data_IF_016801428620
#
_entry.id   IF_016801428620
#
_cell.length_a   1.000
_cell.length_b   1.000
_cell.length_c   1.000
_cell.angle_alpha   90.00
_cell.angle_beta   90.00
_cell.angle_gamma   90.00
#
_symmetry.space_group_name_H-M   'P 1'
#
loop_
_entity.id
_entity.type
_entity.pdbx_description
1 polymer ?
#
# COMPACT_ATOMS: atom_id res chain seq x y z
N UNK A 1 38.99 17.04 34.49
CA UNK A 1 38.31 16.49 35.01
C UNK A 1 36.67 17.04 35.09
N UNK A 2 36.19 18.25 34.94
CA UNK A 2 35.01 18.55 34.72
C UNK A 2 34.98 19.05 33.70
N UNK A 3 35.61 19.06 32.29
CA UNK A 3 35.21 18.74 31.05
C UNK A 3 34.82 17.57 30.11
N UNK A 4 36.19 16.61 31.16
CA UNK A 4 35.76 15.15 30.70
C UNK A 4 34.22 15.14 31.02
N UNK A 5 33.54 14.99 32.25
CA UNK A 5 32.71 14.72 33.08
C UNK A 5 31.58 15.07 31.49
N UNK A 6 31.30 16.78 31.23
CA UNK A 6 30.37 17.14 30.19
C UNK A 6 30.27 16.67 28.79
N UNK A 7 31.27 16.26 28.50
CA UNK A 7 31.56 15.04 27.31
C UNK A 7 30.90 13.66 27.65
N UNK A 8 30.99 13.40 28.11
CA UNK A 8 30.44 12.01 29.14
C UNK A 8 28.70 12.29 29.04
N UNK A 9 28.39 13.23 29.50
CA UNK A 9 27.07 13.63 29.81
C UNK A 9 26.34 13.94 28.35
N UNK A 10 26.91 14.88 27.27
CA UNK A 10 26.69 14.42 26.14
C UNK A 10 26.39 13.54 25.21
N UNK A 11 27.11 12.63 25.33
CA UNK A 11 27.31 11.17 24.84
C UNK A 11 25.50 10.28 25.02
N UNK A 12 25.47 10.34 26.50
CA UNK A 12 24.17 9.82 26.47
C UNK A 12 22.93 9.78 26.75
N UNK A 13 22.60 11.23 25.67
CA UNK A 13 21.43 12.01 25.25
C UNK A 13 21.18 11.35 24.15
N UNK A 14 21.72 11.22 23.42
CA UNK A 14 21.90 10.86 21.81
C UNK A 14 21.29 9.33 21.24
N UNK A 15 21.16 8.50 22.73
CA UNK A 15 20.81 7.25 22.59
C UNK A 15 19.47 6.80 22.75
N UNK A 16 18.54 7.98 22.96
CA UNK A 16 17.06 7.61 23.46
C UNK A 16 16.20 7.76 22.16
N UNK A 17 16.91 8.36 21.04
CA UNK A 17 15.99 8.47 19.83
C UNK A 17 15.76 7.64 18.79
N UNK A 18 16.22 6.34 19.19
CA UNK A 18 16.25 5.08 18.30
C UNK A 18 14.83 3.90 18.60
N UNK A 19 14.86 4.07 19.73
CA UNK A 19 13.37 3.30 19.77
C UNK A 19 12.27 3.71 18.61
N UNK A 20 11.85 4.67 18.20
CA UNK A 20 10.34 4.74 18.25
C UNK A 20 10.58 4.98 16.38
N UNK A 21 11.60 4.54 15.78
CA UNK A 21 11.37 3.94 14.47
C UNK A 21 10.49 3.29 13.73
N UNK A 22 9.29 4.01 13.39
CA UNK A 22 8.45 3.20 12.80
C UNK A 22 7.01 3.92 13.63
N UNK A 23 6.90 4.49 14.51
CA UNK A 23 5.66 4.97 15.16
C UNK A 23 5.28 6.07 14.53
N UNK A 24 4.12 6.17 14.06
CA UNK A 24 3.08 7.40 13.18
C UNK A 24 2.22 7.89 14.41
N UNK A 25 2.20 9.10 14.38
CA UNK A 25 0.94 9.88 15.16
C UNK A 25 -0.38 9.06 14.61
N UNK A 26 -1.59 8.93 15.37
CA UNK A 26 -2.59 8.47 15.04
C UNK A 26 -3.82 7.99 16.23
N UNK A 27 -4.93 7.39 16.23
CA UNK A 27 -5.66 7.42 17.09
C UNK A 27 -6.33 5.53 16.83
N UNK A 28 -6.64 4.89 17.89
CA UNK A 28 -7.29 4.03 17.70
C UNK A 28 -8.77 3.93 18.79
N UNK A 29 -9.58 3.11 17.75
CA UNK A 29 -10.98 2.99 18.38
C UNK A 29 -11.20 1.44 19.20
N UNK A 30 -11.47 1.65 20.22
CA UNK A 30 -11.70 0.49 20.91
C UNK A 30 -13.25 -0.70 20.48
N UNK A 31 -13.42 -1.51 21.05
CA UNK A 31 -14.38 -2.12 20.81
C UNK A 31 -15.58 -1.35 21.30
N UNK A 32 -15.41 -0.26 23.03
CA UNK A 32 -15.95 0.38 23.24
C UNK A 32 -16.70 1.74 23.09
N UNK A 33 -15.94 1.87 22.02
CA UNK A 33 -16.07 3.31 21.33
C UNK A 33 -15.08 4.09 21.62
N UNK A 34 -14.10 4.00 22.52
CA UNK A 34 -13.35 5.25 23.13
C UNK A 34 -12.10 5.41 22.22
N UNK A 35 -12.29 6.19 21.87
CA UNK A 35 -10.70 6.43 20.86
C UNK A 35 -9.27 7.40 21.48
N UNK A 36 -8.40 6.57 21.74
CA UNK A 36 -7.25 6.82 22.26
C UNK A 36 -6.34 7.63 21.14
N UNK A 37 -5.82 8.94 21.70
CA UNK A 37 -4.83 9.39 20.94
C UNK A 37 -3.16 9.08 20.99
N UNK A 38 -2.41 9.08 20.17
CA UNK A 38 -1.05 8.40 20.67
C UNK A 38 -0.26 8.62 19.32
N UNK A 39 0.03 7.00 19.15
CA UNK A 39 1.14 7.23 17.91
C UNK A 39 0.86 5.09 17.61
N UNK A 40 1.31 4.95 16.57
CA UNK A 40 1.23 3.78 16.37
C UNK A 40 2.30 3.48 15.23
N UNK A 41 2.50 1.68 15.54
CA UNK A 41 3.73 1.41 15.13
C UNK A 41 2.96 0.86 13.79
N UNK A 42 3.73 1.79 12.55
CA UNK A 42 3.62 0.92 10.89
C UNK A 42 4.65 -0.28 10.12
N UNK A 43 5.57 -0.54 10.88
CA UNK A 43 6.64 -1.01 10.73
C UNK A 43 6.22 -2.53 9.86
N UNK A 44 4.59 -2.82 10.46
CA UNK A 44 4.18 -4.17 9.57
C UNK A 44 2.89 -3.13 8.78
N UNK A 45 3.11 -4.41 7.49
CA UNK A 45 1.53 -4.23 6.63
C UNK A 45 0.46 -4.28 7.51
N UNK A 46 -0.69 -2.91 7.78
CA UNK A 46 -1.60 -3.70 8.82
C UNK A 46 -2.70 -4.37 8.44
N UNK A 47 -2.75 -4.68 6.91
CA UNK A 47 -3.74 -5.34 6.33
C UNK A 47 -3.49 -6.94 6.81
N UNK A 48 -2.04 -7.54 7.19
CA UNK A 48 -2.11 -8.64 7.62
C UNK A 48 -1.54 -9.28 8.95
N UNK A 49 -1.50 -7.85 9.70
CA UNK A 49 -1.36 -7.65 10.89
C UNK A 49 -2.62 -8.15 11.99
N UNK A 50 -2.33 -8.69 12.82
CA UNK A 50 -3.03 -9.38 13.93
C UNK A 50 -2.69 -9.32 15.29
N UNK A 51 -2.33 -7.98 15.57
CA UNK A 51 -1.62 -6.96 16.73
C UNK A 51 -1.40 -5.61 16.04
N UNK A 52 -1.64 -4.74 17.11
CA UNK A 52 -1.41 -3.29 16.85
C UNK A 52 -0.60 -2.39 17.62
N UNK A 53 0.75 -2.39 17.96
CA UNK A 53 1.29 -1.81 18.88
C UNK A 53 1.01 -0.18 19.03
N UNK A 54 0.92 0.39 20.11
CA UNK A 54 0.06 1.72 20.02
C UNK A 54 0.80 2.13 20.90
N UNK A 55 1.52 3.39 21.08
CA UNK A 55 2.00 4.07 22.28
C UNK A 55 1.26 5.49 22.82
N UNK A 56 1.36 5.36 23.76
CA UNK A 56 0.67 6.59 24.49
C UNK A 56 1.39 7.10 25.88
N UNK A 57 2.10 8.54 25.71
CA UNK A 57 2.90 8.73 26.69
C UNK A 57 4.26 8.53 27.14
N UNK A 58 4.63 8.03 26.06
CA UNK A 58 6.53 6.84 26.05
C UNK A 58 6.22 5.37 26.22
N UNK A 59 4.86 4.96 26.83
CA UNK A 59 4.62 3.85 27.54
C UNK A 59 3.30 2.99 26.31
N UNK A 60 4.35 2.02 25.46
CA UNK A 60 3.98 1.03 24.85
C UNK A 60 2.84 -0.36 25.16
N UNK A 61 1.66 0.00 24.20
CA UNK A 61 0.58 -1.69 24.15
C UNK A 61 0.58 -2.28 23.14
N UNK A 62 0.49 -3.41 23.20
CA UNK A 62 -0.20 -4.20 22.10
C UNK A 62 -1.80 -4.60 22.06
N UNK A 63 -2.38 -4.25 21.15
CA UNK A 63 -3.91 -4.50 21.13
C UNK A 63 -3.90 -5.82 20.50
N UNK A 64 -4.89 -6.74 20.59
CA UNK A 64 -5.30 -7.93 19.66
C UNK A 64 -6.12 -7.23 18.76
N UNK A 65 -6.26 -7.59 17.56
CA UNK A 65 -7.06 -7.43 16.20
C UNK A 65 -8.42 -7.42 16.39
N UNK A 66 -8.95 -8.48 17.93
CA UNK A 66 -10.13 -8.14 18.54
C UNK A 66 -10.26 -7.65 19.27
N UNK A 67 -9.65 -6.57 19.89
CA UNK A 67 -9.87 -5.64 20.50
C UNK A 67 -10.06 -4.15 20.36
N UNK A 68 -9.33 -3.64 19.35
CA UNK A 68 -9.77 -2.46 18.20
C UNK A 68 -10.85 -2.77 17.04
N UNK A 69 -11.49 -1.77 17.14
CA UNK A 69 -12.44 -1.54 15.94
C UNK A 69 -11.89 -0.80 14.63
N UNK A 70 -11.48 0.00 14.57
CA UNK A 70 -10.67 0.72 13.70
C UNK A 70 -9.22 1.31 14.26
N UNK A 71 -8.50 1.97 13.68
CA UNK A 71 -7.07 2.77 13.58
C UNK A 71 -6.98 4.08 12.64
N UNK A 72 -6.47 4.83 12.80
CA UNK A 72 -6.52 5.71 12.29
C UNK A 72 -5.06 6.27 12.25
N UNK A 73 -4.17 7.14 11.03
CA UNK A 73 -2.71 7.52 11.04
C UNK A 73 -2.93 8.86 10.43
N UNK A 74 -2.70 10.14 11.18
CA UNK A 74 -3.32 11.09 11.60
C UNK A 74 -3.10 11.87 9.64
N UNK A 75 -4.08 12.05 9.34
CA UNK A 75 -3.87 12.89 7.75
C UNK A 75 -3.70 12.33 6.61
N UNK A 76 -3.62 10.49 7.23
CA UNK A 76 -3.17 9.50 6.25
C UNK A 76 -4.38 8.76 5.94
N UNK A 77 -4.47 7.61 6.57
CA UNK A 77 -5.23 6.23 6.40
C UNK A 77 -6.13 6.20 7.48
N UNK A 78 -7.06 5.40 7.47
CA UNK A 78 -7.94 5.19 8.19
C UNK A 78 -8.22 3.27 7.94
N UNK A 79 -7.94 2.49 8.84
CA UNK A 79 -8.32 1.43 8.69
C UNK A 79 -9.41 0.98 9.70
N UNK A 80 -10.33 0.02 9.07
CA UNK A 80 -11.40 -0.60 10.10
C UNK A 80 -11.59 -1.94 10.01
N UNK A 81 -11.56 -2.74 11.17
CA UNK A 81 -11.85 -3.85 11.12
C UNK A 81 -12.81 -4.34 10.47
N UNK A 82 -13.30 -5.71 9.93
CA UNK A 82 -14.30 -6.54 9.12
C UNK A 82 -13.59 -7.76 9.07
N UNK A 83 -14.69 -8.77 9.38
CA UNK A 83 -14.74 -10.15 9.08
C UNK A 83 -14.69 -10.20 8.13
N UNK A 84 -13.85 -11.05 7.05
CA UNK A 84 -14.33 -11.26 5.29
C UNK A 84 -13.55 -12.84 5.07
N UNK A 85 -13.67 -12.84 3.79
CA UNK A 85 -13.56 -13.87 3.63
C UNK A 85 -13.01 -13.81 2.18
N UNK A 86 -12.04 -14.20 1.41
CA UNK A 86 -11.15 -13.78 0.19
C UNK A 86 -10.62 -15.04 -0.35
N UNK A 87 -10.74 -15.12 -1.82
CA UNK A 87 -9.97 -16.40 -2.19
C UNK A 87 -8.25 -15.90 -2.87
N UNK A 88 -6.98 -16.59 -2.24
CA UNK A 88 -6.21 -16.14 -3.18
C UNK A 88 -5.41 -17.09 -4.17
N UNK A 89 -6.31 -16.41 -4.95
CA UNK A 89 -6.69 -16.56 -7.08
C UNK A 89 -5.52 -15.59 -7.56
N UNK A 90 -4.77 -16.06 -8.58
CA UNK A 90 -4.28 -15.30 -9.43
C UNK A 90 -4.98 -14.31 -9.88
N UNK A 91 -4.27 -13.22 -10.41
CA UNK A 91 -4.71 -11.65 -10.91
C UNK A 91 -4.03 -11.99 -12.72
N UNK A 92 -2.90 -12.60 -12.76
CA UNK A 92 -1.93 -12.55 -13.64
C UNK A 92 -1.77 -13.96 -14.53
N UNK A 93 -1.60 -13.60 -15.51
CA UNK A 93 -1.16 -15.31 -16.06
C UNK A 93 0.23 -15.92 -15.48
N UNK A 94 1.03 -14.67 -14.99
CA UNK A 94 2.39 -15.33 -14.46
C UNK A 94 2.13 -16.63 -12.90
N UNK A 95 1.22 -16.17 -12.20
CA UNK A 95 0.51 -16.92 -11.22
C UNK A 95 -0.48 -17.86 -12.18
N UNK A 96 -0.92 -17.65 -12.64
CA UNK A 96 -2.29 -18.48 -13.33
C UNK A 96 -2.44 -19.78 -13.10
N UNK A 97 -3.24 -20.69 -12.85
CA UNK A 97 -3.80 -21.76 -12.22
C UNK A 97 -4.74 -22.42 -13.50
N UNK A 98 -5.15 -23.89 -13.50
CA UNK A 98 -6.17 -24.13 -14.15
C UNK A 98 -7.44 -23.85 -13.91
N UNK A 99 -7.24 -23.52 -12.00
CA UNK A 99 -8.45 -23.27 -11.50
C UNK A 99 -8.40 -21.50 -11.09
N UNK A 100 -9.55 -21.11 -10.90
CA UNK A 100 -9.74 -19.74 -10.15
C UNK A 100 -9.79 -19.71 -9.11
N UNK A 101 -10.02 -20.58 -8.08
CA UNK A 101 -9.90 -20.47 -6.76
C UNK A 101 -8.73 -21.49 -6.77
N UNK A 102 -8.08 -20.32 -5.49
CA UNK A 102 -7.19 -20.49 -4.77
C UNK A 102 -7.45 -20.80 -3.20
N UNK A 103 -6.32 -20.91 -2.05
CA UNK A 103 -6.65 -20.75 -1.07
C UNK A 103 -7.73 -19.90 -0.25
N UNK A 104 -8.79 -20.20 0.38
CA UNK A 104 -9.75 -19.43 1.03
C UNK A 104 -9.21 -19.21 2.32
N UNK A 105 -9.42 -17.37 2.67
CA UNK A 105 -8.78 -16.91 3.77
C UNK A 105 -10.27 -16.53 4.37
N UNK A 106 -10.36 -16.75 5.44
CA UNK A 106 -11.23 -16.14 6.54
C UNK A 106 -11.00 -15.52 7.62
N UNK A 107 -11.51 -14.50 8.48
CA UNK A 107 -11.66 -13.91 9.68
C UNK A 107 -11.54 -12.49 9.74
N UNK A 108 -11.23 -11.91 10.78
CA UNK A 108 -10.90 -10.47 10.99
C UNK A 108 -9.48 -9.94 10.54
N UNK A 109 -9.49 -9.27 9.44
CA UNK A 109 -8.42 -8.44 8.99
C UNK A 109 -8.48 -6.90 8.87
N UNK A 110 -7.87 -6.01 8.59
CA UNK A 110 -7.56 -4.53 8.76
C UNK A 110 -7.85 -4.54 7.75
N UNK A 111 -8.88 -3.66 6.78
CA UNK A 111 -9.28 -3.23 5.79
C UNK A 111 -9.14 -1.54 5.60
N UNK A 112 -7.90 -0.59 4.67
CA UNK A 112 -8.11 0.24 4.49
C UNK A 112 -9.37 1.06 4.06
N UNK A 113 -9.66 2.37 4.16
CA UNK A 113 -10.85 2.45 3.62
C UNK A 113 -10.75 3.64 2.66
N UNK A 114 -11.05 2.79 1.43
CA UNK A 114 -10.85 3.96 0.03
C UNK A 114 -11.75 5.36 0.31
N UNK A 115 -13.14 4.70 0.55
CA UNK A 115 -14.41 5.12 -0.07
C UNK A 115 -15.56 4.91 0.91
N UNK A 116 -16.31 5.93 2.01
CA UNK A 116 -16.59 5.83 2.51
C UNK A 116 -18.01 6.48 2.40
N UNK A 117 -19.41 5.96 1.88
CA UNK A 117 -20.81 6.43 1.84
C UNK A 117 -21.63 5.49 1.93
N UNK A 118 -22.92 5.31 1.79
CA UNK A 118 -24.22 4.54 1.18
C UNK A 118 -23.41 3.26 1.11
N UNK A 119 -22.93 3.28 0.30
CA UNK A 119 -21.80 1.77 -0.08
C UNK A 119 -20.52 2.12 0.33
N UNK A 120 -20.16 1.33 1.03
CA UNK A 120 -18.39 1.79 1.28
C UNK A 120 -17.15 1.20 0.46
N UNK A 121 -16.21 1.40 0.50
CA UNK A 121 -14.84 0.60 -0.60
C UNK A 121 -13.97 0.60 0.20
N UNK A 122 -13.20 -0.52 0.83
CA UNK A 122 -12.20 -1.03 1.19
C UNK A 122 -11.09 -1.48 0.38
N UNK A 123 -9.93 -1.82 0.87
CA UNK A 123 -9.00 -2.14 0.27
C UNK A 123 -7.95 -3.04 1.15
N UNK A 124 -7.81 -4.21 1.01
CA UNK A 124 -6.33 -5.00 1.85
C UNK A 124 -5.55 -5.24 1.08
N UNK A 125 -4.15 -5.00 1.28
CA UNK A 125 -3.00 -4.88 0.71
C UNK A 125 -2.65 -5.96 1.20
N UNK A 126 -2.43 -6.65 0.32
CA UNK A 126 -0.97 -8.59 1.02
C UNK A 126 0.23 -8.43 -0.12
N UNK A 127 1.23 -9.13 0.68
CA UNK A 127 2.07 -8.74 -0.38
C UNK A 127 1.89 -10.01 -1.76
N UNK A 128 1.32 -10.69 -1.98
CA UNK A 128 1.42 -11.39 -2.97
C UNK A 128 -0.16 -9.90 -4.57
N UNK A 129 -0.89 -9.29 -3.93
CA UNK A 129 -1.94 -8.29 -4.61
C UNK A 129 -2.30 -7.92 -3.49
N UNK A 130 -3.89 -6.43 -4.28
CA UNK A 130 -4.78 -5.94 -3.60
C UNK A 130 -5.87 -6.44 -3.84
N UNK A 131 -6.51 -6.81 -2.59
CA UNK A 131 -8.03 -7.44 -2.43
C UNK A 131 -8.85 -5.50 -1.93
N UNK A 132 -9.81 -5.69 -2.86
CA UNK A 132 -10.86 -4.94 -2.80
C UNK A 132 -12.60 -5.41 -1.94
N UNK A 133 -12.98 -4.42 -1.20
CA UNK A 133 -14.12 -4.98 -0.79
C UNK A 133 -15.27 -4.37 -0.71
N UNK A 134 -16.58 -4.30 -1.15
CA UNK A 134 -17.56 -3.56 -0.98
C UNK A 134 -18.50 -3.67 0.43
N UNK A 135 -18.68 -2.64 1.17
CA UNK A 135 -19.87 -2.74 2.17
C UNK A 135 -21.14 -2.06 1.85
N UNK A 136 -22.07 -3.18 1.74
CA UNK A 136 -23.43 -2.89 1.42
C UNK A 136 -24.50 -1.67 2.44
N UNK A 137 -25.41 -1.01 2.29
CA UNK A 137 -25.89 -0.37 3.01
C UNK A 137 -26.64 -1.02 4.50
N UNK A 138 -26.68 -2.55 4.57
CA UNK A 138 -26.87 -3.51 5.88
C UNK A 138 -25.64 -3.83 6.24
N UNK A 139 -24.81 -3.22 5.88
CA UNK A 139 -23.40 -3.81 6.52
C UNK A 139 -22.68 -4.86 6.01
N UNK A 140 -22.75 -5.90 5.26
CA UNK A 140 -22.38 -6.62 4.87
C UNK A 140 -21.13 -6.39 4.36
N UNK A 141 -20.10 -7.29 4.24
CA UNK A 141 -18.95 -6.70 3.33
C UNK A 141 -18.76 -8.04 2.51
N UNK A 142 -18.31 -7.61 1.27
CA UNK A 142 -18.38 -8.48 0.35
C UNK A 142 -16.91 -8.46 -0.60
N UNK A 143 -16.30 -9.11 -0.91
CA UNK A 143 -14.66 -9.10 -2.01
C UNK A 143 -15.60 -8.61 -3.15
N UNK A 144 -14.95 -7.75 -3.85
CA UNK A 144 -15.27 -7.40 -5.62
C UNK A 144 -14.16 -8.25 -5.97
N UNK A 145 -14.66 -9.60 -6.79
CA UNK A 145 -13.42 -10.20 -7.66
C UNK A 145 -13.27 -10.31 -8.68
N UNK A 146 -11.91 -10.31 -8.75
CA UNK A 146 -11.29 -10.60 -10.25
C UNK A 146 -10.14 -11.73 -9.82
N UNK A 147 -10.24 -12.69 -11.02
CA UNK A 147 -9.63 -13.88 -10.75
C UNK A 147 -9.44 -14.15 -12.49
N UNK A 148 -7.89 -14.90 -12.12
CA UNK A 148 -7.39 -14.82 -13.46
C UNK A 148 -7.32 -16.90 -13.69
N UNK A 149 -7.49 -17.63 -14.99
CA UNK A 149 -6.76 -19.26 -14.87
C UNK A 149 -6.52 -18.87 -16.41
N UNK A 150 -5.82 -20.34 -16.69
CA UNK A 150 -5.13 -20.54 -17.93
C UNK A 150 -5.60 -21.86 -18.10
N UNK A 151 -5.67 -22.49 -19.17
CA UNK A 151 -6.59 -23.51 -19.89
C UNK A 151 -6.10 -24.35 -21.04
N UNK A 152 -5.51 -24.91 -21.26
CA UNK A 152 -4.81 -24.75 -22.47
C UNK A 152 -4.11 -24.12 -23.35
N UNK A 153 -3.41 -22.84 -22.43
CA UNK A 153 -2.62 -22.02 -23.16
C UNK A 153 -3.73 -20.55 -23.21
N UNK A 154 -4.74 -20.59 -23.02
CA UNK A 154 -6.21 -19.82 -23.22
C UNK A 154 -6.21 -19.18 -21.85
N UNK A 155 -5.86 -17.78 -21.65
CA UNK A 155 -6.42 -16.79 -20.38
C UNK A 155 -8.29 -17.10 -20.44
N UNK A 156 -8.26 -17.00 -19.00
CA UNK A 156 -9.98 -16.96 -18.95
C UNK A 156 -9.83 -16.02 -17.60
N UNK A 157 -10.99 -15.05 -17.63
CA UNK A 157 -11.33 -13.76 -16.70
C UNK A 157 -12.19 -13.92 -15.50
N UNK A 158 -12.46 -14.20 -14.71
CA UNK A 158 -14.09 -14.09 -13.74
C UNK A 158 -13.67 -12.76 -13.04
N UNK A 159 -14.58 -11.60 -13.86
CA UNK A 159 -14.88 -9.93 -13.77
C UNK A 159 -16.09 -10.10 -12.82
N UNK A 160 -15.93 -11.12 -12.01
CA UNK A 160 -17.63 -10.95 -11.14
C UNK A 160 -17.68 -9.20 -10.37
N UNK A 161 -16.40 -8.35 -10.14
CA UNK A 161 -16.90 -7.03 -9.90
C UNK A 161 -17.80 -6.55 -10.87
N UNK A 162 -17.32 -6.81 -12.39
CA UNK A 162 -18.61 -5.42 -13.29
C UNK A 162 -19.74 -6.26 -12.75
N UNK A 163 -20.02 -7.73 -12.80
CA UNK A 163 -21.02 -8.26 -12.79
C UNK A 163 -22.07 -7.37 -11.84
N UNK A 164 -20.95 -7.25 -10.41
CA UNK A 164 -21.76 -6.85 -9.02
C UNK A 164 -22.17 -5.42 -9.64
N UNK A 165 -21.34 -4.61 -10.47
CA UNK A 165 -21.88 -3.07 -10.56
C UNK A 165 -22.74 -3.12 -11.65
N UNK A 166 -22.95 -3.64 -12.77
CA UNK A 166 -23.59 -3.70 -13.99
C UNK A 166 -25.09 -4.06 -13.20
N UNK A 167 -25.10 -4.75 -12.03
CA UNK A 167 -26.38 -5.19 -11.22
C UNK A 167 -26.74 -3.90 -10.77
N UNK A 168 -26.40 -3.24 -10.16
CA UNK A 168 -26.30 -2.65 -9.79
C UNK A 168 -26.94 -1.00 -10.24
N UNK A 169 -26.10 -0.92 -11.32
CA UNK A 169 -26.55 -0.06 -12.98
C UNK A 169 -28.50 -0.13 -13.10
N UNK A 170 -28.08 -1.29 -13.50
CA UNK A 170 -29.37 -1.62 -13.67
C UNK A 170 -30.60 -1.24 -12.92
N UNK A 171 -30.56 -1.80 -11.50
CA UNK A 171 -31.51 -1.23 -10.53
C UNK A 171 -31.90 -0.04 -10.01
N UNK A 172 -30.49 0.60 -10.30
CA UNK A 172 -30.60 2.01 -10.12
C UNK A 172 -31.31 2.98 -11.64
N UNK A 173 -31.37 2.16 -12.54
CA UNK A 173 -31.52 3.07 -13.68
C UNK A 173 -30.38 4.03 -14.49
N UNK A 174 -29.15 3.26 -13.78
CA UNK A 174 -27.83 4.72 -13.84
C UNK A 174 -26.75 3.97 -15.24
N UNK A 175 -27.17 4.84 -15.78
CA UNK A 175 -26.95 4.41 -17.39
C UNK A 175 -25.04 4.82 -16.98
N UNK A 176 -24.65 5.97 -16.38
CA UNK A 176 -23.38 5.98 -16.51
C UNK A 176 -23.01 5.61 -15.71
N UNK A 177 -22.82 4.55 -14.68
CA UNK A 177 -22.31 3.56 -14.10
C UNK A 177 -22.21 2.48 -15.08
N UNK A 178 -23.05 1.96 -15.47
CA UNK A 178 -23.46 1.25 -16.76
C UNK A 178 -22.38 1.24 -17.71
N UNK A 179 -22.24 2.14 -18.41
CA UNK A 179 -20.83 2.87 -19.18
C UNK A 179 -19.19 2.44 -18.83
N UNK A 180 -19.48 3.03 -17.23
CA UNK A 180 -18.40 3.29 -16.97
C UNK A 180 -17.45 1.71 -16.35
N UNK A 181 -18.78 0.78 -15.93
CA UNK A 181 -18.34 -0.57 -15.76
C UNK A 181 -17.60 -1.82 -16.80
N UNK A 182 -18.13 -1.02 -18.37
CA UNK A 182 -17.49 -1.61 -19.35
C UNK A 182 -15.87 -1.72 -19.77
N UNK A 183 -15.51 -0.26 -18.88
CA UNK A 183 -14.13 -0.03 -19.60
C UNK A 183 -13.53 -0.09 -18.61
N UNK A 184 -13.50 -0.18 -17.27
CA UNK A 184 -13.35 -0.56 -15.80
C UNK A 184 -11.94 -1.69 -15.79
N UNK A 185 -10.76 -1.24 -15.21
CA UNK A 185 -10.29 -2.57 -15.16
C UNK A 185 -10.39 -2.42 -13.19
N UNK A 186 -9.67 -3.78 -12.79
CA UNK A 186 -9.20 -4.13 -11.42
C UNK A 186 -8.48 -3.25 -10.87
N UNK A 187 -8.23 -2.48 -10.73
CA UNK A 187 -7.23 -1.56 -10.12
C UNK A 187 -8.26 0.02 -9.12
N UNK A 188 -7.97 0.07 -8.06
CA UNK A 188 -8.09 1.41 -7.26
C UNK A 188 -8.76 2.01 -7.72
N UNK A 189 -8.19 3.05 -8.95
CA UNK A 189 -8.72 4.41 -9.68
C UNK A 189 -10.20 4.01 -10.47
N UNK A 190 -10.04 3.02 -10.91
CA UNK A 190 -11.24 3.02 -11.63
C UNK A 190 -12.33 2.10 -10.85
N UNK A 191 -12.06 1.48 -9.61
CA UNK A 191 -12.91 1.27 -8.91
C UNK A 191 -13.75 2.75 -8.23
N UNK A 192 -12.94 3.13 -7.60
CA UNK A 192 -13.38 4.26 -6.85
C UNK A 192 -14.40 5.28 -8.16
N UNK A 193 -13.93 5.30 -9.22
CA UNK A 193 -14.45 6.30 -10.14
C UNK A 193 -16.22 5.47 -10.34
N UNK A 194 -15.90 3.92 -10.39
CA UNK A 194 -17.35 3.89 -10.06
C UNK A 194 -17.85 3.73 -9.14
N UNK A 195 -17.30 3.72 -7.71
CA UNK A 195 -18.18 3.86 -6.53
C UNK A 195 -18.53 5.33 -6.42
N UNK A 196 -18.24 6.46 -7.22
CA UNK A 196 -18.81 7.22 -7.05
C UNK A 196 -20.05 7.72 -7.96
N UNK A 197 -20.15 6.83 -9.29
CA UNK A 197 -21.18 6.61 -9.55
C UNK A 197 -22.46 5.79 -9.15
N UNK A 198 -21.58 4.94 -8.28
CA UNK A 198 -22.83 4.31 -7.69
C UNK A 198 -23.52 5.07 -6.81
N UNK A 199 -22.90 5.90 -6.13
CA UNK A 199 -23.27 6.69 -4.80
C UNK A 199 -24.02 7.56 -5.03
N UNK A 200 -23.87 8.27 -6.53
CA UNK A 200 -23.89 9.75 -6.95
C UNK A 200 -23.51 10.53 -5.95
N UNK A 201 -22.21 10.26 -5.27
CA UNK A 201 -22.22 11.62 -5.30
C UNK A 201 -20.35 11.65 -4.43
N UNK A 202 -19.13 12.12 -3.79
CA UNK A 202 -18.44 11.93 -3.70
C UNK A 202 -18.06 11.15 -1.87
N UNK A 203 -16.92 10.95 -1.80
CA UNK A 203 -16.38 10.29 -0.20
C UNK A 203 -17.17 11.23 0.37
N UNK A 204 -17.41 10.99 1.88
CA UNK A 204 -17.39 11.54 2.72
C UNK A 204 -16.09 11.24 3.78
N UNK A 205 -15.12 10.28 3.61
CA UNK A 205 -13.98 10.09 3.66
C UNK A 205 -13.07 10.87 2.58
N UNK A 206 -12.45 11.63 3.05
CA UNK A 206 -11.55 12.15 2.40
C UNK A 206 -10.06 11.44 2.22
N UNK A 207 -9.80 10.32 1.68
CA UNK A 207 -8.85 9.52 1.84
C UNK A 207 -7.87 10.58 1.72
N UNK A 208 -6.52 10.65 2.69
CA UNK A 208 -5.59 11.80 2.59
C UNK A 208 -5.24 11.68 1.40
N UNK A 209 -4.93 13.09 0.66
CA UNK A 209 -4.66 13.19 -0.71
C UNK A 209 -3.39 12.62 -1.16
N UNK A 210 -3.31 11.43 -2.11
CA UNK A 210 -2.18 11.13 -2.38
C UNK A 210 -0.77 11.77 -1.97
N UNK A 211 0.46 11.48 -1.25
CA UNK A 211 1.34 12.50 -0.81
C UNK A 211 2.01 12.70 -2.61
N UNK A 212 2.06 13.89 -2.35
CA UNK A 212 2.83 15.19 -3.37
C UNK A 212 3.73 14.23 -3.96
N UNK A 213 3.60 13.96 -4.79
CA UNK A 213 5.32 13.13 -5.55
C UNK A 213 6.60 13.94 -4.90
N UNK A 214 7.19 13.25 -4.24
CA UNK A 214 8.69 13.66 -3.54
C UNK A 214 9.26 13.23 -4.59
N UNK A 215 10.21 14.67 -5.46
CA UNK A 215 11.32 14.39 -6.30
C UNK A 215 12.10 14.99 -5.19
N UNK A 216 12.84 13.44 -5.13
CA UNK A 216 14.17 13.32 -3.96
C UNK A 216 15.13 13.80 -5.47
N UNK A 217 16.04 14.58 -5.26
CA UNK A 217 17.59 14.42 -6.39
C UNK A 217 18.57 14.16 -5.47
N UNK A 218 19.11 12.65 -5.54
CA UNK A 218 20.36 12.41 -5.16
C UNK A 218 21.57 12.48 -5.65
N UNK A 219 22.11 13.21 -5.68
CA UNK A 219 23.70 13.10 -6.19
C UNK A 219 24.96 12.88 -5.74
N UNK A 220 25.81 11.86 -6.00
CA UNK A 220 26.79 11.30 -5.49
C UNK A 220 27.77 11.01 -6.08
N UNK A 221 29.03 10.20 -5.75
CA UNK A 221 30.23 10.00 -6.53
C UNK A 221 30.56 8.44 -5.91
N UNK A 222 30.72 7.87 -6.78
CA UNK A 222 30.80 6.32 -6.92
C UNK A 222 31.63 6.33 -7.47
N UNK A 223 32.82 5.40 -6.26
CA UNK A 223 34.39 4.63 -7.32
C UNK A 223 33.71 3.27 -7.36
N UNK A 224 33.84 3.23 -8.47
CA UNK A 224 33.54 1.39 -9.08
C UNK A 224 34.52 1.01 -9.94
N UNK A 225 34.89 -0.11 -9.38
CA UNK A 225 36.21 -1.20 -9.87
C UNK A 225 35.60 -1.98 -10.62
N UNK A 226 35.74 -2.49 -12.10
CA UNK A 226 35.55 -3.20 -12.87
C UNK A 226 36.53 -4.49 -13.12
N UNK A 227 36.08 -5.29 -13.06
CA UNK A 227 36.78 -6.25 -13.38
C UNK A 227 36.46 -7.09 -14.37
N UNK A 228 36.23 -7.30 -15.51
CA UNK A 228 36.09 -7.60 -16.51
C UNK A 228 36.94 -9.31 -17.08
N UNK A 229 36.41 -10.28 -16.04
CA UNK A 229 37.42 -11.28 -16.92
C UNK A 229 38.79 -11.46 -16.82
N UNK A 230 39.41 -11.11 -16.10
CA UNK A 230 40.92 -11.68 -16.08
C UNK A 230 41.63 -10.75 -16.70
N UNK A 231 41.67 -9.47 -17.33
CA UNK A 231 42.56 -8.64 -18.03
C UNK A 231 42.98 -7.49 -18.33
N UNK A 232 41.71 -6.64 -17.59
CA UNK A 232 41.92 -5.51 -17.60
C UNK A 232 41.31 -4.78 -15.91
N UNK A 233 42.36 -3.99 -15.43
CA UNK A 233 41.38 -3.42 -13.80
C UNK A 233 41.09 -2.30 -14.53
N UNK A 234 40.33 -1.55 -14.83
CA UNK A 234 39.62 -0.22 -14.97
C UNK A 234 39.22 0.71 -13.39
N UNK A 235 40.01 1.24 -13.50
CA UNK A 235 39.46 2.02 -12.00
C UNK A 235 39.07 3.26 -12.71
N UNK A 236 37.55 3.65 -12.16
CA UNK A 236 37.39 4.67 -13.11
C UNK A 236 35.95 5.16 -11.35
N UNK A 237 36.15 6.70 -11.71
CA UNK A 237 35.19 7.50 -10.92
C UNK A 237 33.82 7.92 -12.05
N UNK A 238 32.81 7.79 -11.12
CA UNK A 238 31.70 7.97 -11.45
C UNK A 238 30.66 8.56 -10.96
N UNK A 239 29.81 9.82 -11.49
CA UNK A 239 29.30 10.96 -11.12
C UNK A 239 27.51 10.28 -11.44
N UNK A 240 26.73 9.90 -10.46
CA UNK A 240 25.47 9.70 -10.28
C UNK A 240 24.38 10.85 -10.19
N UNK A 241 23.49 11.07 -10.61
CA UNK A 241 22.07 11.45 -10.13
C UNK A 241 20.67 10.30 -10.21
N UNK A 242 20.13 9.79 -9.11
CA UNK A 242 19.48 9.34 -9.44
C UNK A 242 17.83 10.09 -9.14
N UNK A 243 17.22 10.10 -9.79
CA UNK A 243 15.60 10.39 -9.93
C UNK A 243 14.90 9.27 -9.34
N UNK A 244 14.23 9.80 -8.32
CA UNK A 244 13.61 8.81 -7.51
C UNK A 244 12.24 9.57 -7.04
N UNK A 245 10.94 8.99 -8.22
CA UNK A 245 9.61 9.59 -8.21
C UNK A 245 8.73 8.11 -6.87
N UNK A 246 8.40 8.46 -6.11
CA UNK A 246 7.48 7.45 -5.19
C UNK A 246 6.02 8.18 -5.12
N UNK A 247 5.04 7.20 -5.88
CA UNK A 247 3.90 7.40 -5.02
C UNK A 247 3.09 6.46 -4.42
N UNK A 248 2.41 7.12 -3.42
CA UNK A 248 2.09 6.13 -2.23
C UNK A 248 0.56 5.85 -2.42
N UNK A 249 0.47 4.38 -3.07
CA UNK A 249 -0.57 4.03 -3.37
C UNK A 249 -0.81 3.29 -4.33
N UNK A 250 -0.08 3.03 -5.80
CA UNK A 250 -0.32 2.29 -6.54
C UNK A 250 1.16 2.37 -7.39
N UNK A 251 2.27 1.10 -7.33
CA UNK A 251 3.14 0.95 -8.46
C UNK A 251 4.04 2.24 -8.39
N UNK A 252 5.05 2.08 -7.29
CA UNK A 252 6.48 2.91 -6.94
C UNK A 252 6.95 3.07 -8.53
N UNK A 253 6.85 3.84 -8.94
CA UNK A 253 7.77 4.11 -10.73
C UNK A 253 9.23 4.45 -10.11
N UNK A 254 9.84 3.31 -9.75
CA UNK A 254 11.73 3.62 -9.56
C UNK A 254 12.47 4.16 -11.42
N UNK A 255 12.88 5.03 -11.33
CA UNK A 255 13.15 5.10 -12.14
C UNK A 255 14.42 5.70 -12.00
N UNK A 256 15.48 5.35 -12.66
CA UNK A 256 17.33 5.94 -12.26
C UNK A 256 17.53 6.24 -13.68
N UNK A 257 18.49 7.99 -13.79
CA UNK A 257 19.07 7.60 -15.14
C UNK A 257 20.46 7.52 -14.39
N UNK A 258 21.39 7.15 -14.50
CA UNK A 258 22.72 6.90 -14.33
C UNK A 258 23.62 7.37 -14.92
N UNK A 259 24.36 8.04 -14.94
CA UNK A 259 25.58 8.47 -15.96
C UNK A 259 26.81 8.07 -15.09
N UNK A 260 27.79 6.91 -15.76
CA UNK A 260 28.58 6.56 -15.11
C UNK A 260 30.22 6.87 -16.32
N UNK A 261 31.46 8.20 -15.93
CA UNK A 261 32.09 8.51 -16.58
C UNK A 261 33.42 7.17 -16.71
N UNK A 262 33.54 6.72 -17.33
CA UNK A 262 35.05 6.00 -17.13
C UNK A 262 36.26 7.03 -18.66
N UNK A 263 37.25 6.85 -18.41
CA UNK A 263 38.33 7.66 -18.64
C UNK A 263 37.97 8.94 -20.04
N UNK A 264 36.68 9.18 -19.39
CA UNK A 264 36.64 10.34 -20.50
C UNK A 264 35.31 9.58 -21.64
N UNK A 265 34.69 8.85 -21.49
CA UNK A 265 33.35 8.00 -22.13
C UNK A 265 32.17 8.01 -20.99
N UNK A 266 31.52 8.85 -21.99
CA UNK A 266 30.10 8.50 -20.98
C UNK A 266 29.45 7.26 -21.34
N UNK A 267 29.40 6.15 -20.34
CA UNK A 267 28.22 4.76 -20.65
C UNK A 267 26.84 5.60 -19.83
N UNK A 268 25.91 5.56 -20.92
CA UNK A 268 24.52 5.68 -20.64
C UNK A 268 24.01 4.30 -19.78
N UNK A 269 23.78 4.42 -18.40
CA UNK A 269 23.13 3.32 -17.95
C UNK A 269 21.61 3.28 -17.62
N UNK A 270 20.73 2.93 -18.93
CA UNK A 270 19.35 2.89 -18.72
C UNK A 270 18.95 1.39 -17.72
N UNK A 271 18.51 1.82 -16.41
CA UNK A 271 18.50 0.52 -15.79
C UNK A 271 16.53 0.96 -15.72
N UNK A 272 16.31 -0.23 -16.42
CA UNK A 272 13.90 -0.49 -16.27
C UNK A 272 14.50 -1.10 -15.68
N UNK A 273 14.14 -1.01 -13.65
CA UNK A 273 13.24 -2.19 -13.17
C UNK A 273 11.77 -2.54 -13.36
#
# INVERSE_FOLDING_TARGET
MKQFLLLLLSFTIVTYTNAQKGFEPGSITLNSNETLEGKIDISKNPGEAKELRFSKDGSIQTYSISDVKAFELSGKFRYERHNVSYNKSATDIEHATEFFDGPLVNGDRWLEVLYKSKYSMFGLETPDRNYYFIQEPDGSVKELRYRVKVISGVMQKDESYKTYFSTKATANNNSELAKAVALANYDEDDLLGLMMKLNGEKSTYNVGKPPKPVFEIRAGVAYNSFNPSGQVDVDGYGAYALYEASFKGTAGFLGGVGFTFFQGRVVKIVSCG
#
